data_IF_689433251160
#
_entry.id   IF_689433251160
#
_cell.length_a   1.000
_cell.length_b   1.000
_cell.length_c   1.000
_cell.angle_alpha   90.00
_cell.angle_beta   90.00
_cell.angle_gamma   90.00
#
_symmetry.space_group_name_H-M   'P 1'
#
loop_
_entity.id
_entity.type
_entity.pdbx_description
1 polymer ?
#
# COMPACT_ATOMS: atom_id res chain seq x y z
N UNK A 1 -3.52 20.05 -10.56
CA UNK A 1 -2.23 19.44 -11.11
C UNK A 1 -1.84 19.36 -12.13
N UNK A 2 -0.89 18.41 -12.93
CA UNK A 2 -1.52 17.81 -14.31
C UNK A 2 -1.71 15.86 -14.28
N UNK A 3 -1.03 15.63 -13.20
CA UNK A 3 -2.12 14.19 -12.76
C UNK A 3 -3.20 14.30 -13.30
N UNK A 4 -4.08 13.48 -14.13
CA UNK A 4 -5.29 12.80 -13.87
C UNK A 4 -5.41 12.00 -12.54
N UNK A 5 -6.81 11.26 -11.87
CA UNK A 5 -7.31 10.98 -10.94
C UNK A 5 -6.87 9.24 -11.02
N UNK A 6 -7.84 9.26 -12.35
CA UNK A 6 -6.99 7.52 -12.42
C UNK A 6 -5.70 7.15 -12.65
N UNK A 7 -5.45 7.84 -12.84
CA UNK A 7 -3.60 7.35 -12.51
C UNK A 7 -3.28 7.24 -11.15
N UNK A 8 -4.34 7.98 -10.60
CA UNK A 8 -3.54 7.30 -8.77
C UNK A 8 -4.13 6.09 -8.29
N UNK A 9 -5.59 5.50 -8.55
CA UNK A 9 -5.83 4.13 -9.09
C UNK A 9 -5.01 2.96 -9.76
N UNK A 10 -4.56 3.54 -10.92
CA UNK A 10 -3.48 2.83 -11.69
C UNK A 10 -2.11 2.70 -11.56
N UNK A 11 -1.66 3.82 -10.65
CA UNK A 11 -0.50 3.62 -9.91
C UNK A 11 -0.44 2.67 -8.58
N UNK A 12 -1.56 2.69 -8.04
CA UNK A 12 -1.85 2.12 -6.83
C UNK A 12 -1.81 0.47 -6.97
N UNK A 13 -2.33 0.31 -8.19
CA UNK A 13 -2.85 -1.36 -8.92
C UNK A 13 -1.60 -1.90 -8.90
N UNK A 14 -0.92 -0.77 -10.16
CA UNK A 14 0.60 -1.40 -10.53
C UNK A 14 1.94 -1.28 -9.87
N UNK A 15 1.68 -0.59 -8.67
CA UNK A 15 2.45 -0.66 -7.47
C UNK A 15 2.26 -2.17 -6.60
N UNK A 16 1.07 -2.61 -6.24
CA UNK A 16 0.45 -3.42 -5.88
C UNK A 16 1.40 -5.03 -6.34
N UNK A 17 0.89 -4.82 -7.77
CA UNK A 17 1.09 -6.24 -8.96
C UNK A 17 2.40 -6.23 -8.70
N UNK A 18 3.46 -4.83 -8.93
CA UNK A 18 5.24 -5.44 -9.23
C UNK A 18 5.49 -6.03 -7.86
N UNK A 19 4.88 -5.25 -6.63
CA UNK A 19 6.06 -5.11 -5.66
C UNK A 19 5.21 -6.82 -4.88
N UNK A 20 4.61 -7.60 -5.39
CA UNK A 20 3.88 -8.83 -5.00
C UNK A 20 3.66 -8.36 -3.51
N UNK A 21 2.54 -7.67 -3.40
CA UNK A 21 1.86 -7.28 -2.06
C UNK A 21 0.45 -7.60 -2.69
N UNK A 22 -0.48 -7.71 -1.22
CA UNK A 22 -1.98 -7.55 -1.29
C UNK A 22 -2.37 -5.99 -1.01
N UNK A 23 -3.21 -5.23 -1.19
CA UNK A 23 -3.58 -3.88 -1.09
C UNK A 23 -4.99 -3.70 -0.84
N UNK A 24 -5.42 -3.16 0.11
CA UNK A 24 -6.91 -2.67 0.09
C UNK A 24 -6.77 -1.09 0.56
N UNK A 25 -7.43 -0.77 0.27
CA UNK A 25 -7.50 0.85 0.16
C UNK A 25 -8.78 1.25 -0.32
N UNK A 26 -9.22 2.12 0.89
CA UNK A 26 -10.68 2.96 1.21
C UNK A 26 -10.33 4.22 1.27
N UNK A 27 -11.28 5.29 0.97
CA UNK A 27 -11.43 6.52 1.46
C UNK A 27 -12.68 7.28 1.25
N UNK A 28 -12.54 8.28 1.66
CA UNK A 28 -13.90 9.25 1.75
C UNK A 28 -13.69 10.87 1.32
N UNK A 29 -14.09 11.23 1.26
CA UNK A 29 -13.64 12.80 0.21
C UNK A 29 -14.26 13.97 -0.31
N UNK A 30 -14.62 15.11 -0.17
CA UNK A 30 -14.97 15.57 -1.30
C UNK A 30 -13.94 16.68 -2.35
N UNK A 31 -12.79 15.76 -2.01
CA UNK A 31 -11.73 16.80 -2.59
C UNK A 31 -10.75 15.76 -2.97
N UNK A 32 -10.67 15.93 -4.26
CA UNK A 32 -9.75 14.42 -5.09
C UNK A 32 -8.46 14.36 -4.82
N UNK A 33 -7.77 15.89 -4.52
CA UNK A 33 -6.41 15.99 -4.26
C UNK A 33 -6.00 15.53 -2.96
N UNK A 34 -6.86 15.71 -2.25
CA UNK A 34 -7.07 15.71 -0.79
C UNK A 34 -7.22 13.77 -0.30
N UNK A 35 -7.71 13.14 -1.27
CA UNK A 35 -8.38 11.69 -1.35
C UNK A 35 -6.78 11.52 -1.57
N UNK A 36 -6.56 11.93 -3.13
CA UNK A 36 -4.69 11.35 -3.48
C UNK A 36 -3.99 10.85 -2.27
N UNK A 37 -3.91 12.42 -1.90
CA UNK A 37 -2.55 13.25 -0.44
C UNK A 37 -2.67 11.82 0.52
N UNK A 38 -4.33 11.70 1.22
CA UNK A 38 -4.59 10.59 2.14
C UNK A 38 -4.47 9.59 1.78
N UNK A 39 -4.93 8.64 0.45
CA UNK A 39 -4.58 7.53 -0.18
C UNK A 39 -2.87 7.04 0.04
N UNK A 40 -2.30 7.74 -0.91
CA UNK A 40 -0.76 7.98 -0.31
C UNK A 40 0.15 8.08 1.10
N UNK A 41 -0.29 8.65 1.75
CA UNK A 41 0.16 8.79 2.96
C UNK A 41 -0.44 7.59 4.00
N UNK A 42 -1.58 6.88 3.47
CA UNK A 42 -2.16 5.81 4.02
C UNK A 42 -1.29 4.74 4.22
N UNK A 43 -0.69 4.59 2.53
CA UNK A 43 -0.45 3.26 2.13
C UNK A 43 1.79 3.29 2.74
N UNK A 44 1.89 4.58 2.90
CA UNK A 44 3.17 5.23 3.87
C UNK A 44 3.69 4.56 5.39
N UNK A 45 2.52 4.51 5.82
CA UNK A 45 2.26 4.57 7.05
C UNK A 45 2.11 3.21 6.83
N UNK A 46 1.07 2.63 6.41
CA UNK A 46 0.59 0.90 6.42
C UNK A 46 1.74 0.08 5.85
N UNK A 47 2.91 0.26 4.82
CA UNK A 47 3.89 -0.08 4.46
C UNK A 47 5.05 -0.26 5.44
N UNK A 48 5.02 1.12 5.81
CA UNK A 48 6.20 1.36 7.08
C UNK A 48 6.09 -0.07 8.14
N UNK A 49 4.70 0.13 8.90
CA UNK A 49 4.20 -1.06 9.64
C UNK A 49 4.80 -2.21 9.17
N UNK A 50 4.43 -2.86 8.27
CA UNK A 50 4.72 -4.09 6.97
C UNK A 50 6.21 -4.49 6.95
N UNK A 51 7.30 -3.06 6.63
CA UNK A 51 8.29 -3.78 6.61
C UNK A 51 8.94 -3.76 7.57
N UNK A 52 8.71 -3.84 9.32
CA UNK A 52 9.26 -3.22 9.82
C UNK A 52 10.30 -4.98 10.56
N UNK A 53 10.89 -4.63 11.20
CA UNK A 53 11.55 -5.91 11.51
C UNK A 53 11.04 -6.55 12.63
N UNK A 54 10.34 -7.33 12.66
CA UNK A 54 9.57 -8.33 13.92
C UNK A 54 10.64 -8.74 14.87
N UNK A 55 11.29 -8.20 16.10
CA UNK A 55 11.86 -9.28 17.16
C UNK A 55 11.68 -9.75 17.65
N UNK A 56 10.10 -10.53 17.81
CA UNK A 56 9.51 -11.24 18.55
C UNK A 56 9.51 -12.68 17.47
N UNK A 57 9.74 -12.65 15.91
CA UNK A 57 9.75 -13.10 14.40
C UNK A 57 10.90 -14.37 14.74
N UNK A 58 11.00 -15.00 14.62
CA UNK A 58 12.22 -16.41 14.07
C UNK A 58 11.41 -16.66 12.35
N UNK A 59 12.65 -16.77 11.38
CA UNK A 59 12.08 -17.28 9.97
C UNK A 59 10.95 -16.49 9.33
N UNK A 60 9.82 -16.94 7.92
CA UNK A 60 9.17 -16.69 7.59
C UNK A 60 7.99 -16.51 7.77
N UNK A 61 7.61 -15.28 7.86
CA UNK A 61 6.02 -14.72 8.69
C UNK A 61 4.77 -15.92 7.66
N UNK A 62 4.51 -17.20 7.44
CA UNK A 62 3.92 -17.61 6.51
C UNK A 62 3.97 -19.11 7.63
N UNK A 63 2.51 -20.10 7.84
CA UNK A 63 2.70 -21.46 7.87
C UNK A 63 2.55 -22.31 6.60
N UNK A 64 3.24 -21.80 5.74
CA UNK A 64 3.94 -22.10 4.53
C UNK A 64 5.21 -22.64 4.72
N UNK A 65 5.51 -22.10 5.61
CA UNK A 65 7.57 -21.39 5.44
C UNK A 65 7.79 -20.32 4.38
N UNK A 66 7.13 -20.36 3.54
CA UNK A 66 7.16 -19.54 2.14
C UNK A 66 6.04 -18.08 2.22
N UNK A 67 7.13 -17.34 1.29
CA UNK A 67 6.02 -15.90 1.16
C UNK A 67 6.30 -16.09 -0.63
N UNK A 68 4.80 -15.78 -1.29
CA UNK A 68 5.52 -15.74 -2.99
C UNK A 68 3.88 -14.79 -3.24
#
# INVERSE_FOLDING_TARGET
GALPLDLVQHAIESLARTAGVTVHLSGAGRNDHHLAEAAFKALGRAFGEATEPDARRTGVASTKGALG
#
